data_IF_325378848865
#
_entry.id   IF_325378848865
#
_cell.length_a   1.000
_cell.length_b   1.000
_cell.length_c   1.000
_cell.angle_alpha   90.00
_cell.angle_beta   90.00
_cell.angle_gamma   90.00
#
_symmetry.space_group_name_H-M   'P 1'
#
loop_
_entity.id
_entity.type
_entity.pdbx_description
1 polymer ?
#
# COMPACT_ATOMS: atom_id res chain seq x y z
N UNK A 1 22.97 11.39 38.91
CA UNK A 1 21.43 11.19 38.56
C UNK A 1 20.66 10.20 39.07
N UNK A 2 19.51 10.32 39.85
CA UNK A 2 19.04 8.82 39.85
C UNK A 2 18.08 8.78 38.87
N UNK A 3 17.83 7.10 38.54
CA UNK A 3 16.71 6.68 37.33
C UNK A 3 15.69 7.45 37.46
N UNK A 4 15.38 8.06 38.31
CA UNK A 4 13.92 8.62 38.58
C UNK A 4 14.10 10.29 38.25
N UNK A 5 15.14 10.47 38.48
CA UNK A 5 15.68 11.79 37.64
C UNK A 5 14.95 12.00 36.62
N UNK A 6 16.01 10.81 35.32
CA UNK A 6 15.81 10.79 34.02
C UNK A 6 14.29 10.42 33.28
N UNK A 7 13.38 9.92 34.17
CA UNK A 7 12.19 9.48 33.61
C UNK A 7 11.84 10.51 33.69
N UNK A 8 11.38 11.67 35.27
CA UNK A 8 10.78 13.08 35.16
C UNK A 8 11.38 13.86 33.95
N UNK A 9 12.53 13.58 33.54
CA UNK A 9 12.70 14.62 32.44
C UNK A 9 12.72 14.35 31.01
N UNK A 10 12.14 12.86 30.92
CA UNK A 10 11.88 12.50 29.31
C UNK A 10 10.45 12.61 29.62
N UNK A 11 9.94 12.87 31.00
CA UNK A 11 7.98 12.80 30.64
C UNK A 11 7.84 14.10 30.47
N UNK A 12 8.69 15.31 30.99
CA UNK A 12 8.46 16.77 31.08
C UNK A 12 9.24 17.12 29.55
N UNK A 13 10.06 16.65 28.90
CA UNK A 13 10.13 16.84 27.11
C UNK A 13 9.35 16.56 26.25
N UNK A 14 8.72 15.32 26.45
CA UNK A 14 7.46 14.19 25.69
C UNK A 14 6.17 15.14 25.74
N UNK A 15 5.89 15.82 26.66
CA UNK A 15 4.85 17.12 27.46
C UNK A 15 4.77 18.37 26.51
N UNK A 16 5.86 18.33 26.55
CA UNK A 16 6.43 19.95 26.00
C UNK A 16 6.44 19.76 23.89
N UNK A 17 6.96 18.71 24.33
CA UNK A 17 7.46 18.34 22.63
C UNK A 17 5.69 17.71 22.08
N UNK A 18 4.74 17.11 22.57
CA UNK A 18 3.63 16.85 22.13
C UNK A 18 2.17 16.88 23.17
N UNK A 19 2.16 18.56 22.92
CA UNK A 19 1.39 19.07 24.00
C UNK A 19 -0.33 18.42 23.72
N UNK A 20 -0.72 17.81 24.94
CA UNK A 20 -1.86 16.91 24.16
C UNK A 20 -3.16 17.68 23.47
N UNK A 21 -3.25 17.12 21.95
CA UNK A 21 -4.01 17.96 21.28
C UNK A 21 -5.34 17.97 21.87
N UNK A 22 -6.08 19.13 22.59
CA UNK A 22 -7.01 19.34 23.10
C UNK A 22 -8.17 18.49 22.29
N UNK A 23 -8.80 17.67 23.04
CA UNK A 23 -9.80 16.42 22.28
C UNK A 23 -11.21 17.24 22.46
N UNK A 24 -11.19 18.63 22.59
CA UNK A 24 -12.23 20.10 22.56
C UNK A 24 -12.28 20.42 21.18
N UNK A 25 -11.32 20.23 20.15
CA UNK A 25 -11.09 20.48 18.97
C UNK A 25 -12.37 19.01 17.92
N UNK A 26 -12.74 18.29 18.61
CA UNK A 26 -13.34 17.34 17.85
C UNK A 26 -15.07 18.21 17.67
N UNK A 27 -15.15 18.87 16.50
CA UNK A 27 -15.95 19.40 16.42
C UNK A 27 -17.19 18.51 16.57
N UNK A 28 -18.24 18.71 16.81
CA UNK A 28 -19.74 18.17 16.96
C UNK A 28 -20.11 17.26 16.12
N UNK A 29 -19.61 16.35 15.97
CA UNK A 29 -20.44 15.40 14.65
C UNK A 29 -21.83 15.62 14.47
N UNK A 30 -22.05 16.55 13.43
CA UNK A 30 -23.41 16.92 13.68
C UNK A 30 -24.30 15.77 13.44
N UNK A 31 -25.44 15.65 14.22
CA UNK A 31 -26.09 14.39 14.44
C UNK A 31 -27.01 14.31 13.40
N UNK A 32 -26.94 13.95 11.79
CA UNK A 32 -27.95 13.30 11.09
C UNK A 32 -28.90 13.09 11.97
N UNK A 33 -30.10 14.15 12.10
CA UNK A 33 -31.34 13.43 12.42
C UNK A 33 -31.72 12.14 11.91
N UNK A 34 -32.23 11.12 12.47
CA UNK A 34 -32.46 9.93 11.42
C UNK A 34 -33.91 10.30 11.50
N UNK A 35 -34.14 10.73 10.31
CA UNK A 35 -35.58 10.78 10.32
C UNK A 35 -36.40 9.25 10.05
N UNK A 36 -37.25 9.25 11.12
CA UNK A 36 -37.95 7.79 10.45
C UNK A 36 -38.41 7.17 10.14
N UNK A 37 -37.82 6.07 9.19
CA UNK A 37 -38.36 5.51 7.99
C UNK A 37 -40.11 5.44 8.17
N UNK A 38 -40.45 6.29 6.62
CA UNK A 38 -41.83 5.80 6.80
C UNK A 38 -42.30 4.54 5.95
N UNK A 39 -43.23 3.80 7.20
CA UNK A 39 -43.56 2.30 7.14
C UNK A 39 -43.77 2.04 5.89
N UNK A 40 -43.49 0.73 4.94
CA UNK A 40 -42.95 0.19 4.01
C UNK A 40 -44.17 -0.11 3.29
N UNK A 41 -44.61 0.76 2.47
CA UNK A 41 -45.36 0.09 1.05
C UNK A 41 -44.39 -0.72 0.46
N UNK A 42 -44.74 -1.73 -0.07
CA UNK A 42 -43.88 -2.28 -1.16
C UNK A 42 -43.16 -1.70 -2.10
N UNK A 43 -42.26 -1.21 -2.07
CA UNK A 43 -42.18 -0.20 -3.42
C UNK A 43 -41.80 -1.13 -4.58
N UNK A 44 -42.27 -0.66 -5.46
CA UNK A 44 -42.44 -1.31 -7.00
C UNK A 44 -40.98 -2.11 -7.20
N UNK A 45 -40.11 -1.10 -7.17
CA UNK A 45 -38.80 -1.85 -7.51
C UNK A 45 -38.32 -2.71 -6.69
N UNK A 46 -38.84 -3.55 -5.47
CA UNK A 46 -38.98 -4.66 -4.68
C UNK A 46 -39.42 -6.00 -5.52
N UNK A 47 -40.18 -5.74 -6.51
CA UNK A 47 -41.06 -7.00 -7.08
C UNK A 47 -40.13 -7.40 -8.13
N UNK A 48 -39.66 -8.60 -8.06
CA UNK A 48 -39.08 -9.23 -9.00
C UNK A 48 -39.22 -9.61 -10.54
N UNK A 49 -40.40 -9.24 -10.85
CA UNK A 49 -40.73 -9.44 -12.38
C UNK A 49 -40.04 -7.80 -12.61
N UNK A 50 -40.48 -6.71 -12.01
CA UNK A 50 -39.96 -5.22 -11.97
C UNK A 50 -37.85 -5.44 -12.78
N UNK A 51 -37.51 -5.96 -11.28
CA UNK A 51 -36.20 -5.37 -11.68
C UNK A 51 -35.59 -6.45 -12.94
N UNK A 52 -36.14 -7.96 -12.90
CA UNK A 52 -35.79 -8.85 -14.26
C UNK A 52 -36.34 -8.29 -15.36
N UNK A 53 -37.59 -7.29 -15.90
CA UNK A 53 -37.24 -6.51 -16.92
C UNK A 53 -36.56 -5.53 -16.99
N UNK A 54 -36.28 -4.68 -16.14
CA UNK A 54 -35.67 -3.43 -16.16
C UNK A 54 -33.75 -3.72 -16.30
N UNK A 55 -33.53 -4.95 -15.82
CA UNK A 55 -31.73 -4.65 -15.66
C UNK A 55 -31.17 -4.95 -16.54
N UNK A 56 -31.67 -5.37 -17.34
CA UNK A 56 -31.31 -5.92 -18.92
C UNK A 56 -31.07 -4.55 -19.94
N UNK A 57 -32.10 -4.04 -19.56
CA UNK A 57 -32.14 -2.41 -20.22
C UNK A 57 -31.51 -1.44 -19.57
N UNK A 58 -31.56 -1.13 -18.56
CA UNK A 58 -30.61 0.04 -17.40
C UNK A 58 -29.40 -1.09 -16.60
N UNK A 59 -28.81 -0.02 -16.87
CA UNK A 59 -27.85 -0.32 -14.96
C UNK A 59 -28.63 0.42 -13.67
N UNK A 60 -28.17 -0.88 -12.99
CA UNK A 60 -28.23 -0.61 -11.65
C UNK A 60 -28.46 0.97 -10.75
N UNK A 61 -27.05 1.68 -11.79
CA UNK A 61 -27.87 3.13 -11.18
C UNK A 61 -28.75 4.07 -11.68
N UNK A 62 -28.94 3.69 -12.76
CA UNK A 62 -30.34 3.83 -14.04
C UNK A 62 -31.48 4.18 -13.22
N UNK A 63 -31.74 2.67 -12.87
CA UNK A 63 -32.27 2.15 -12.01
C UNK A 63 -33.04 3.29 -10.55
N UNK A 64 -31.64 3.15 -9.80
CA UNK A 64 -31.63 3.67 -8.75
C UNK A 64 -32.03 5.21 -8.89
N UNK A 65 -31.78 5.92 -9.74
CA UNK A 65 -32.46 7.31 -10.37
C UNK A 65 -33.61 7.26 -10.33
N UNK A 66 -34.51 6.46 -11.14
CA UNK A 66 -35.75 6.32 -11.61
C UNK A 66 -36.62 5.80 -10.52
N UNK A 67 -36.48 4.93 -9.10
CA UNK A 67 -37.41 5.16 -8.07
C UNK A 67 -36.59 6.13 -7.12
N UNK A 68 -35.72 6.71 -7.13
CA UNK A 68 -35.34 7.84 -6.04
C UNK A 68 -34.90 6.62 -4.71
N UNK A 69 -33.59 5.80 -4.85
CA UNK A 69 -33.34 5.16 -4.30
C UNK A 69 -31.60 4.89 -4.30
N UNK A 70 -30.71 4.53 -3.11
CA UNK A 70 -29.87 4.50 -3.23
C UNK A 70 -29.67 3.07 -3.89
N UNK A 71 -28.28 3.00 -5.05
CA UNK A 71 -27.92 1.68 -5.90
C UNK A 71 -27.47 0.52 -5.03
N UNK A 72 -27.04 0.80 -3.74
CA UNK A 72 -26.74 -0.38 -2.80
C UNK A 72 -28.41 -0.85 -2.52
N UNK A 73 -29.36 -0.16 -2.20
CA UNK A 73 -30.24 -1.10 -2.48
C UNK A 73 -31.01 -2.10 -3.71
N UNK A 74 -31.02 -1.49 -4.89
CA UNK A 74 -31.27 -1.75 -5.98
C UNK A 74 -30.52 -3.50 -6.15
N UNK A 75 -28.73 -2.96 -5.75
CA UNK A 75 -27.90 -4.00 -5.84
C UNK A 75 -28.43 -5.24 -5.04
N UNK A 76 -29.19 -4.90 -3.25
CA UNK A 76 -28.99 -5.71 -2.48
C UNK A 76 -30.44 -7.04 -3.14
N UNK A 77 -31.49 -5.85 -3.33
CA UNK A 77 -32.53 -6.43 -4.50
C UNK A 77 -32.33 -7.53 -5.32
N UNK A 78 -31.18 -7.11 -5.80
CA UNK A 78 -30.96 -8.03 -7.33
C UNK A 78 -30.40 -9.42 -6.79
N UNK A 79 -29.56 -9.31 -5.57
CA UNK A 79 -28.79 -10.30 -5.24
C UNK A 79 -30.06 -11.32 -4.33
N UNK A 80 -30.99 -10.61 -3.47
CA UNK A 80 -32.28 -11.42 -3.02
C UNK A 80 -33.21 -12.65 -3.92
N UNK A 81 -33.04 -11.69 -5.31
CA UNK A 81 -34.10 -12.17 -6.53
C UNK A 81 -32.70 -13.48 -7.37
N UNK A 82 -31.91 -13.32 -6.89
CA UNK A 82 -30.92 -14.36 -7.59
C UNK A 82 -30.84 -13.84 -8.91
N UNK A 83 -31.50 -12.33 -9.37
CA UNK A 83 -30.95 -12.20 -10.78
C UNK A 83 -29.17 -12.01 -11.03
N UNK A 84 -28.59 -12.73 -12.42
CA UNK A 84 -27.30 -12.74 -12.41
C UNK A 84 -27.09 -10.94 -12.61
N UNK A 85 -26.13 -10.64 -11.42
CA UNK A 85 -25.54 -9.21 -11.91
C UNK A 85 -24.26 -9.58 -12.76
N UNK A 86 -24.69 -8.84 -14.09
CA UNK A 86 -23.41 -9.08 -15.31
C UNK A 86 -22.91 -7.96 -15.27
N UNK A 87 -21.93 -7.94 -13.59
CA UNK A 87 -20.89 -6.70 -13.47
C UNK A 87 -19.54 -7.14 -14.72
N UNK A 88 -19.96 -6.64 -15.71
CA UNK A 88 -18.56 -5.98 -16.15
C UNK A 88 -17.87 -5.64 -15.75
N UNK A 89 -17.25 -5.71 -14.50
CA UNK A 89 -15.77 -5.41 -13.62
C UNK A 89 -14.95 -5.87 -14.58
N UNK A 90 -14.23 -4.58 -14.79
CA UNK A 90 -13.42 -4.66 -15.78
C UNK A 90 -12.38 -4.92 -14.18
N UNK A 91 -11.84 -6.43 -14.30
CA UNK A 91 -11.14 -6.59 -13.02
C UNK A 91 -10.04 -5.74 -12.93
N UNK A 92 -10.38 -5.12 -10.81
CA UNK A 92 -9.65 -4.24 -10.40
C UNK A 92 -8.02 -4.17 -10.50
N UNK A 93 -7.25 -3.45 -11.75
CA UNK A 93 -6.11 -3.61 -11.56
C UNK A 93 -5.07 -4.14 -10.37
N UNK A 94 -5.01 -5.23 -10.55
CA UNK A 94 -4.28 -6.09 -9.32
C UNK A 94 -4.88 -7.26 -8.76
N UNK A 95 -6.19 -7.78 -9.47
CA UNK A 95 -6.61 -9.53 -9.17
C UNK A 95 -6.32 -10.38 -9.69
N UNK A 96 -5.84 -10.07 -10.88
CA UNK A 96 -4.83 -11.56 -11.74
C UNK A 96 -3.61 -11.27 -11.65
N UNK A 97 -3.28 -11.61 -10.30
CA UNK A 97 -1.45 -12.25 -10.35
C UNK A 97 -1.51 -13.51 -10.70
N UNK A 98 -0.96 -13.36 -11.68
CA UNK A 98 -0.56 -14.91 -12.58
C UNK A 98 0.10 -15.90 -12.24
N UNK A 99 -0.06 -17.12 -11.90
CA UNK A 99 0.32 -18.12 -11.35
C UNK A 99 1.57 -18.20 -11.39
N UNK A 100 2.45 -17.81 -11.92
CA UNK A 100 3.83 -17.59 -12.06
C UNK A 100 4.51 -16.70 -11.24
N UNK A 101 3.80 -15.48 -10.29
CA UNK A 101 4.09 -15.05 -9.10
C UNK A 101 3.66 -15.79 -7.82
N UNK A 102 3.31 -16.69 -7.70
CA UNK A 102 3.33 -17.69 -6.61
C UNK A 102 3.85 -18.77 -6.35
N UNK A 103 4.81 -19.12 -6.99
CA UNK A 103 6.20 -20.18 -7.15
C UNK A 103 6.95 -19.66 -5.47
N UNK A 104 6.81 -18.69 -5.15
CA UNK A 104 6.88 -18.63 -3.26
C UNK A 104 5.86 -18.90 -2.56
N UNK A 105 4.86 -19.76 -3.08
CA UNK A 105 4.07 -20.54 -1.79
C UNK A 105 4.56 -21.95 -1.97
N UNK A 106 5.77 -22.48 -2.56
CA UNK A 106 6.11 -23.26 -2.52
C UNK A 106 7.51 -24.10 -1.82
N UNK A 107 7.40 -25.11 -0.81
CA UNK A 107 8.68 -25.24 0.28
C UNK A 107 9.86 -25.17 -0.66
N UNK A 108 9.80 -26.06 -1.49
CA UNK A 108 10.64 -26.80 -2.23
C UNK A 108 11.68 -25.43 -3.02
N UNK A 109 11.00 -24.68 -3.69
CA UNK A 109 11.26 -23.32 -3.88
C UNK A 109 12.11 -22.52 -3.12
N UNK A 110 11.24 -22.11 -2.00
CA UNK A 110 12.21 -21.27 -0.99
C UNK A 110 13.41 -21.47 -0.68
N UNK A 111 13.50 -23.08 -0.21
CA UNK A 111 14.57 -23.85 0.21
C UNK A 111 15.83 -23.75 -1.00
N UNK A 112 15.70 -23.97 -2.12
CA UNK A 112 16.46 -23.63 -3.21
C UNK A 112 16.48 -22.32 -3.23
N UNK A 113 16.04 -21.24 -3.25
CA UNK A 113 16.52 -19.45 -3.28
C UNK A 113 17.40 -19.56 -1.92
N UNK A 114 16.77 -19.89 -0.59
CA UNK A 114 17.89 -20.20 0.10
C UNK A 114 19.05 -20.68 0.16
N UNK A 115 19.15 -21.86 0.36
CA UNK A 115 20.46 -22.63 -0.06
C UNK A 115 21.03 -21.65 -1.08
N UNK A 116 20.52 -21.02 -1.73
CA UNK A 116 21.48 -20.46 -3.50
C UNK A 116 22.35 -19.00 -2.63
N UNK A 117 21.76 -19.06 -1.23
CA UNK A 117 22.51 -17.46 -0.81
C UNK A 117 21.24 -16.01 -0.39
N UNK A 118 20.14 -16.36 -1.84
CA UNK A 118 19.57 -15.31 -1.85
C UNK A 118 18.63 -15.01 -0.09
N UNK A 119 18.62 -13.89 -0.34
CA UNK A 119 17.94 -13.09 0.90
C UNK A 119 16.54 -12.90 0.58
N UNK A 120 15.61 -13.10 1.68
CA UNK A 120 13.91 -12.95 1.76
C UNK A 120 13.75 -11.58 0.70
N UNK A 121 14.15 -10.48 0.94
CA UNK A 121 13.93 -9.42 0.05
C UNK A 121 14.11 -9.61 -1.41
N UNK A 122 15.29 -10.68 -1.53
CA UNK A 122 15.80 -10.59 -3.51
C UNK A 122 15.13 -12.05 -4.04
N UNK A 123 14.37 -12.74 -2.82
CA UNK A 123 12.98 -13.66 -3.13
C UNK A 123 12.15 -13.23 -3.60
N UNK A 124 11.32 -12.23 -2.70
CA UNK A 124 10.54 -10.93 -2.82
C UNK A 124 10.35 -9.85 -4.01
N UNK A 125 11.53 -9.74 -4.27
CA UNK A 125 11.57 -9.27 -5.72
C UNK A 125 11.77 -10.12 -7.07
N UNK A 126 12.43 -11.16 -7.00
CA UNK A 126 12.48 -11.88 -8.31
C UNK A 126 10.91 -12.64 -8.17
N UNK A 127 9.75 -12.59 -7.07
CA UNK A 127 8.24 -12.72 -7.56
C UNK A 127 7.23 -11.81 -7.36
N UNK A 128 8.01 -10.87 -7.91
CA UNK A 128 7.34 -9.27 -7.61
C UNK A 128 5.96 -9.49 -6.54
N UNK A 129 6.61 -9.54 -5.18
CA UNK A 129 5.47 -9.61 -4.21
C UNK A 129 6.23 -9.00 -2.64
N UNK A 130 5.24 -8.71 -1.50
CA UNK A 130 5.69 -8.04 -0.64
C UNK A 130 6.38 -8.78 0.06
N UNK A 131 7.69 -8.42 0.73
CA UNK A 131 8.46 -8.93 1.81
C UNK A 131 7.97 -9.46 2.78
N UNK A 132 6.77 -9.30 3.28
CA UNK A 132 5.94 -9.82 4.21
C UNK A 132 5.22 -11.15 3.79
N UNK A 133 5.13 -11.52 2.78
CA UNK A 133 4.44 -12.80 2.64
C UNK A 133 5.64 -13.63 2.10
N UNK A 134 6.65 -13.16 1.79
CA UNK A 134 7.74 -14.28 1.99
C UNK A 134 7.97 -14.65 3.25
N UNK A 135 8.22 -13.26 3.88
CA UNK A 135 8.56 -13.77 5.06
C UNK A 135 7.53 -14.98 6.27
N UNK A 136 6.23 -14.33 5.98
CA UNK A 136 5.00 -15.31 6.17
C UNK A 136 5.33 -16.78 6.06
N UNK A 137 5.13 -17.00 4.47
CA UNK A 137 5.61 -18.33 3.76
C UNK A 137 7.26 -18.82 4.52
N UNK A 138 7.81 -18.41 4.79
CA UNK A 138 9.36 -19.05 5.44
C UNK A 138 9.25 -19.32 7.12
N UNK A 139 8.47 -18.50 7.55
CA UNK A 139 8.14 -19.26 9.04
C UNK A 139 7.21 -20.11 8.87
N UNK A 140 5.82 -20.13 8.21
CA UNK A 140 5.05 -21.03 7.95
C UNK A 140 5.41 -22.44 7.71
N UNK A 141 6.40 -23.11 6.65
CA UNK A 141 7.43 -23.34 6.19
C UNK A 141 8.42 -24.01 7.26
N UNK A 142 8.78 -23.63 8.41
CA UNK A 142 9.99 -23.46 9.48
C UNK A 142 11.47 -23.46 8.86
N UNK A 143 11.48 -22.55 7.60
CA UNK A 143 12.68 -22.16 7.18
C UNK A 143 13.26 -21.29 7.39
N UNK A 144 13.01 -20.48 9.20
CA UNK A 144 13.92 -19.66 9.79
C UNK A 144 14.94 -19.53 10.04
N UNK A 145 15.88 -21.35 10.14
CA UNK A 145 17.06 -21.26 11.19
C UNK A 145 17.56 -21.18 9.63
N UNK A 146 17.63 -21.54 8.51
CA UNK A 146 18.18 -21.36 7.34
C UNK A 146 18.66 -19.56 7.22
N UNK A 147 17.72 -19.17 6.90
CA UNK A 147 17.72 -17.30 6.77
C UNK A 147 18.26 -16.96 7.50
N UNK A 148 18.31 -17.23 9.08
CA UNK A 148 19.59 -16.65 10.63
C UNK A 148 20.80 -17.04 10.16
N UNK A 149 21.22 -18.24 9.66
CA UNK A 149 22.64 -18.91 9.15
C UNK A 149 22.88 -18.33 8.44
N UNK A 150 22.30 -17.44 7.13
CA UNK A 150 22.73 -16.64 6.16
C UNK A 150 22.88 -15.17 6.91
N UNK A 151 22.22 -14.34 7.79
CA UNK A 151 22.62 -13.26 8.39
C UNK A 151 23.77 -13.21 9.33
N UNK A 152 24.13 -14.24 9.41
CA UNK A 152 25.50 -14.75 10.71
C UNK A 152 26.59 -14.92 9.72
N UNK A 153 26.65 -15.61 8.49
CA UNK A 153 27.54 -15.64 7.34
C UNK A 153 27.70 -14.70 6.95
N UNK A 154 26.56 -13.63 6.12
CA UNK A 154 27.15 -12.38 5.59
C UNK A 154 27.62 -11.52 6.78
N UNK A 155 27.52 -11.34 7.71
CA UNK A 155 28.04 -10.28 9.01
C UNK A 155 29.31 -11.13 9.10
N UNK A 156 29.40 -12.21 9.42
CA UNK A 156 30.86 -12.72 9.40
C UNK A 156 31.91 -12.38 8.19
N UNK A 157 31.25 -12.39 7.08
CA UNK A 157 32.09 -12.25 5.44
C UNK A 157 32.05 -10.70 5.52
N UNK A 158 31.60 -9.52 6.16
CA UNK A 158 31.39 -7.96 6.16
C UNK A 158 32.11 -7.98 7.44
N UNK A 159 32.87 -8.71 8.60
CA UNK A 159 33.86 -8.05 9.34
C UNK A 159 35.15 -8.82 8.58
N UNK A 160 35.41 -9.73 7.93
CA UNK A 160 36.99 -9.95 7.04
C UNK A 160 37.17 -9.56 5.96
N UNK A 161 36.32 -8.74 5.13
CA UNK A 161 36.74 -8.14 3.80
C UNK A 161 36.66 -6.82 4.89
N UNK A 162 37.93 -5.66 4.59
CA UNK A 162 38.65 -4.87 5.10
C UNK A 162 37.32 -3.89 4.09
N UNK A 163 37.35 -3.10 5.18
CA UNK A 163 36.21 -1.73 4.04
C UNK A 163 37.07 -1.26 3.27
N UNK A 164 36.59 -1.65 2.23
CA UNK A 164 37.64 -0.56 0.73
C UNK A 164 36.86 0.71 0.92
N UNK A 165 37.91 1.57 1.07
CA UNK A 165 37.67 2.96 1.37
C UNK A 165 37.09 3.03 -0.08
N UNK A 166 35.88 3.92 -0.31
CA UNK A 166 34.92 3.87 -1.46
C UNK A 166 36.30 4.62 -1.79
N UNK A 167 36.61 4.02 -3.47
CA UNK A 167 37.63 5.11 -4.18
C UNK A 167 37.08 6.11 -4.06
N UNK A 168 37.30 7.46 -3.95
CA UNK A 168 37.03 9.04 -3.95
C UNK A 168 36.74 9.04 -6.08
N UNK A 169 35.83 8.47 -6.41
CA UNK A 169 35.28 8.68 -7.73
C UNK A 169 35.87 10.14 -7.75
N UNK A 170 36.91 10.94 -8.53
CA UNK A 170 36.99 11.86 -9.07
C UNK A 170 35.99 12.27 -9.67
N UNK A 171 34.95 13.20 -9.51
CA UNK A 171 33.87 13.57 -10.68
C UNK A 171 34.39 14.07 -11.35
N UNK A 172 34.43 13.12 -12.60
CA UNK A 172 34.96 13.73 -13.67
C UNK A 172 33.92 14.96 -14.35
N UNK A 173 34.12 16.26 -14.05
CA UNK A 173 32.99 17.16 -14.75
C UNK A 173 32.27 17.11 -15.89
N UNK A 174 31.59 16.49 -16.39
CA UNK A 174 30.77 16.55 -17.32
C UNK A 174 30.93 17.94 -18.21
N UNK A 175 31.45 17.33 -19.62
CA UNK A 175 32.18 18.76 -20.83
C UNK A 175 30.54 19.84 -20.55
N UNK A 176 29.69 19.60 -20.37
CA UNK A 176 28.35 20.10 -20.27
C UNK A 176 28.34 21.06 -19.45
N UNK A 177 28.54 20.72 -17.94
CA UNK A 177 28.87 21.57 -17.00
C UNK A 177 29.88 22.80 -16.91
N UNK A 178 30.84 22.19 -17.85
CA UNK A 178 32.02 23.41 -18.20
C UNK A 178 31.19 24.30 -19.15
N UNK A 179 30.75 24.13 -19.81
CA UNK A 179 29.98 24.81 -20.98
C UNK A 179 28.96 25.79 -20.46
N UNK A 180 28.64 25.42 -19.71
CA UNK A 180 27.84 26.47 -18.50
C UNK A 180 28.25 27.52 -18.07
N UNK A 181 29.36 27.26 -17.46
CA UNK A 181 30.08 28.08 -16.57
C UNK A 181 30.73 29.48 -17.40
N UNK A 182 31.21 28.91 -18.94
CA UNK A 182 31.65 29.42 -19.95
C UNK A 182 30.78 30.59 -20.54
N UNK A 183 29.01 30.07 -20.95
CA UNK A 183 27.97 31.29 -21.40
C UNK A 183 28.12 31.99 -20.08
N UNK A 184 27.94 31.91 -18.57
CA UNK A 184 27.53 32.70 -17.37
C UNK A 184 28.51 33.72 -17.54
N UNK A 185 29.87 33.67 -18.05
CA UNK A 185 30.80 34.45 -17.49
C UNK A 185 30.38 35.39 -19.07
N UNK A 186 30.53 35.17 -20.22
CA UNK A 186 30.03 35.78 -21.30
C UNK A 186 28.72 36.50 -20.89
N UNK A 187 28.03 36.45 -20.94
CA UNK A 187 26.56 37.23 -20.12
C UNK A 187 27.27 38.10 -19.13
N UNK A 188 27.85 37.69 -18.37
CA UNK A 188 27.96 38.90 -17.29
C UNK A 188 28.53 40.35 -17.81
N UNK A 189 30.12 40.16 -18.87
CA UNK A 189 30.56 40.81 -19.06
C UNK A 189 29.72 42.04 -20.66
N UNK A 190 28.98 41.14 -21.19
CA UNK A 190 27.70 42.18 -21.96
C UNK A 190 26.56 43.13 -20.66
N UNK A 191 26.70 43.00 -20.09
CA UNK A 191 25.85 43.59 -19.24
C UNK A 191 26.62 45.16 -18.35
N UNK A 192 28.17 45.33 -18.51
CA UNK A 192 28.82 46.45 -17.47
C UNK A 192 29.45 46.81 -18.86
N UNK A 193 29.02 46.54 -20.58
CA UNK A 193 29.77 47.84 -21.32
C UNK A 193 28.32 48.03 -21.74
#
# INVERSE_FOLDING_TARGET
MSLKDEQKVMKELNDLLYPKINKEARMPKKKTEKKAAPKKEVKEYQKKEVLTKLYPKMSAGAISRKYGVTRGSILSQLRKHEIKITTKTSPKVGQHRDDINRSYHKKEYLEKQLKSGKTIHGIAMACNTSFGQVKHMVEKHGLVEVAEKQKQLKKKMEKVLPKKEPAIVKKEETPEAKLARVKKTIKKEKQEK
#
